data_IF_172591011785
#
_entry.id   IF_172591011785
#
_cell.length_a   1.000
_cell.length_b   1.000
_cell.length_c   1.000
_cell.angle_alpha   90.00
_cell.angle_beta   90.00
_cell.angle_gamma   90.00
#
_symmetry.space_group_name_H-M   'P 1'
#
loop_
_entity.id
_entity.type
_entity.pdbx_description
1 polymer ?
#
# COMPACT_ATOMS: atom_id res chain seq x y z
N UNK A 1 -48.42 -8.40 60.85
CA UNK A 1 -48.89 -9.15 59.76
C UNK A 1 -47.98 -8.29 57.75
N UNK A 2 -47.62 -9.12 57.50
CA UNK A 2 -46.78 -8.94 56.70
C UNK A 2 -48.36 -8.69 55.19
N UNK A 3 -47.67 -8.45 53.76
CA UNK A 3 -47.79 -7.40 53.25
C UNK A 3 -49.07 -6.74 52.11
N UNK A 4 -48.61 -5.57 51.13
CA UNK A 4 -49.41 -5.77 49.70
C UNK A 4 -48.83 -4.86 48.96
N UNK A 5 -47.68 -5.89 47.94
CA UNK A 5 -46.97 -5.73 46.96
C UNK A 5 -47.26 -4.42 45.76
N UNK A 6 -46.44 -3.50 45.32
CA UNK A 6 -46.83 -3.00 43.90
C UNK A 6 -45.47 -3.01 43.62
N UNK A 7 -45.11 -3.93 42.92
CA UNK A 7 -43.56 -3.88 41.96
C UNK A 7 -44.08 -3.73 40.51
N UNK A 8 -43.81 -2.56 39.62
CA UNK A 8 -44.16 -2.14 38.60
C UNK A 8 -42.56 -2.81 38.18
N UNK A 9 -42.83 -3.72 37.34
CA UNK A 9 -41.95 -4.53 36.39
C UNK A 9 -41.95 -3.75 34.76
N UNK A 10 -40.42 -2.82 34.77
CA UNK A 10 -40.03 -2.49 33.07
C UNK A 10 -39.72 -3.80 32.58
N UNK A 11 -40.82 -3.96 31.75
CA UNK A 11 -39.89 -4.63 30.57
C UNK A 11 -38.50 -3.90 29.59
N UNK A 12 -37.04 -4.13 29.96
CA UNK A 12 -36.22 -4.18 29.35
C UNK A 12 -36.23 -5.56 28.25
N UNK A 13 -36.28 -5.15 27.04
CA UNK A 13 -36.53 -6.02 26.36
C UNK A 13 -34.69 -5.92 25.96
N UNK A 14 -33.73 -6.95 26.32
CA UNK A 14 -32.72 -6.92 25.70
C UNK A 14 -32.19 -7.69 24.41
N UNK A 15 -32.77 -6.40 23.47
CA UNK A 15 -31.87 -6.74 22.24
C UNK A 15 -30.81 -7.35 22.66
N UNK A 16 -30.35 -8.77 22.58
CA UNK A 16 -28.56 -9.10 22.28
C UNK A 16 -28.97 -9.19 20.47
N UNK A 17 -28.72 -8.08 19.97
CA UNK A 17 -27.47 -8.26 18.75
C UNK A 17 -26.29 -9.37 18.98
N UNK A 18 -26.59 -10.16 18.35
CA UNK A 18 -25.58 -11.16 17.55
C UNK A 18 -24.35 -10.62 17.21
N UNK A 19 -23.39 -9.73 17.56
CA UNK A 19 -22.37 -9.38 17.10
C UNK A 19 -21.50 -10.32 16.67
N UNK A 20 -21.34 -11.05 15.39
CA UNK A 20 -20.42 -12.29 15.13
C UNK A 20 -18.94 -11.92 15.06
N UNK A 21 -18.66 -12.51 16.13
CA UNK A 21 -17.13 -12.08 16.29
C UNK A 21 -16.22 -12.17 15.47
N UNK A 22 -15.33 -11.02 14.59
CA UNK A 22 -14.65 -11.70 13.39
C UNK A 22 -13.54 -11.93 13.98
N UNK A 23 -12.99 -13.37 13.75
CA UNK A 23 -11.65 -13.41 14.36
C UNK A 23 -10.51 -12.45 13.99
N UNK A 24 -9.82 -12.11 14.97
CA UNK A 24 -8.76 -10.80 15.05
C UNK A 24 -7.86 -11.51 14.13
N UNK A 25 -7.70 -10.39 12.92
CA UNK A 25 -6.92 -10.93 11.54
C UNK A 25 -7.48 -11.03 10.01
N UNK A 26 -9.15 -11.64 10.50
CA UNK A 26 -9.26 -11.26 9.01
C UNK A 26 -10.03 -10.16 8.61
N UNK A 27 -10.81 -10.10 7.23
CA UNK A 27 -10.80 -9.04 6.45
C UNK A 27 -12.02 -8.55 6.91
N UNK A 28 -11.86 -7.02 7.47
CA UNK A 28 -13.39 -6.56 7.93
C UNK A 28 -14.09 -6.45 6.43
N UNK A 29 -15.98 -6.59 6.47
CA UNK A 29 -16.15 -6.18 5.15
C UNK A 29 -16.25 -5.03 4.31
N UNK A 30 -16.44 -5.06 3.24
CA UNK A 30 -15.89 -3.59 2.72
C UNK A 30 -17.61 -2.83 2.83
N UNK A 31 -18.09 -1.35 3.23
CA UNK A 31 -19.11 -0.97 3.49
C UNK A 31 -19.55 0.30 2.14
N UNK A 32 -20.13 1.22 2.04
CA UNK A 32 -20.04 2.21 1.03
C UNK A 32 -19.29 3.46 1.44
N UNK A 33 -19.72 3.65 3.11
CA UNK A 33 -19.08 4.39 4.42
C UNK A 33 -17.87 3.98 4.66
N UNK A 34 -17.43 2.88 4.65
CA UNK A 34 -16.38 2.28 5.37
C UNK A 34 -15.30 1.76 4.58
N UNK A 35 -13.98 1.99 4.38
CA UNK A 35 -12.96 1.24 4.08
C UNK A 35 -12.24 0.58 4.48
N UNK A 36 -12.73 -0.03 5.19
CA UNK A 36 -11.48 -0.96 6.16
C UNK A 36 -10.22 -1.48 5.41
N UNK A 37 -8.89 -1.52 5.88
CA UNK A 37 -7.88 -2.13 5.88
C UNK A 37 -8.07 -3.26 5.67
N UNK A 38 -7.75 -3.73 4.73
CA UNK A 38 -7.65 -5.93 4.01
C UNK A 38 -6.64 -6.07 5.37
N UNK A 39 -7.30 -7.20 5.83
CA UNK A 39 -6.45 -8.00 6.65
C UNK A 39 -5.31 -8.37 6.40
N UNK A 40 -4.19 -9.13 7.65
CA UNK A 40 -2.99 -9.43 7.42
C UNK A 40 -2.66 -11.00 6.57
N UNK A 41 -4.28 -12.04 7.10
CA UNK A 41 -4.37 -13.09 6.44
C UNK A 41 -4.51 -12.84 4.87
N UNK A 42 -4.02 -13.78 4.14
CA UNK A 42 -4.54 -14.06 2.82
C UNK A 42 -6.04 -14.43 2.53
N UNK A 43 -7.17 -13.92 2.07
CA UNK A 43 -8.40 -14.78 1.70
C UNK A 43 -8.57 -14.56 0.00
N UNK A 44 -9.27 -15.41 -0.61
CA UNK A 44 -9.64 -15.13 -2.03
C UNK A 44 -10.67 -14.48 -1.99
N UNK A 45 -11.31 -14.28 -0.81
CA UNK A 45 -12.51 -13.20 -1.18
C UNK A 45 -13.17 -11.90 -0.54
N UNK A 46 -13.52 -11.16 -1.40
CA UNK A 46 -13.35 -9.84 -1.17
C UNK A 46 -15.20 -9.83 -1.01
N UNK A 47 -15.24 -9.12 -0.11
CA UNK A 47 -16.61 -8.97 1.23
C UNK A 47 -16.96 -7.81 0.90
N UNK A 48 -18.26 -7.12 0.59
CA UNK A 48 -19.49 -6.36 0.51
C UNK A 48 -20.51 -6.77 2.09
N UNK A 49 -20.25 -5.41 3.03
CA UNK A 49 -21.88 -5.51 3.90
C UNK A 49 -22.69 -4.81 3.70
N UNK A 50 -24.04 -5.38 3.51
CA UNK A 50 -24.91 -3.93 3.17
C UNK A 50 -25.95 -3.70 4.17
N UNK A 51 -25.17 -4.11 5.22
CA UNK A 51 -26.21 -3.68 6.50
C UNK A 51 -26.43 -2.26 6.73
N UNK A 52 -25.85 -1.21 6.17
CA UNK A 52 -25.68 0.11 6.29
C UNK A 52 -26.80 0.48 4.98
N UNK A 53 -27.44 1.57 5.31
CA UNK A 53 -28.30 1.79 4.69
C UNK A 53 -27.88 2.98 3.43
N UNK A 54 -27.91 2.09 2.05
CA UNK A 54 -27.64 2.96 0.79
C UNK A 54 -27.95 3.78 0.22
N UNK A 55 -27.59 4.45 0.13
CA UNK A 55 -28.46 6.01 -0.70
C UNK A 55 -27.76 6.13 -2.29
N UNK A 56 -29.36 5.52 -2.48
CA UNK A 56 -29.06 6.22 -4.49
C UNK A 56 -28.46 7.41 -4.96
N UNK A 57 -28.06 7.44 -6.02
CA UNK A 57 -27.46 9.03 -6.40
C UNK A 57 -28.83 9.88 -6.61
N UNK A 58 -30.77 9.37 -6.17
CA UNK A 58 -31.45 10.40 -6.03
C UNK A 58 -31.75 11.00 -4.92
N UNK A 59 -30.62 10.53 -3.65
CA UNK A 59 -30.64 10.23 -2.24
C UNK A 59 -31.71 10.06 -1.79
N UNK A 60 -32.33 8.46 -2.20
CA UNK A 60 -32.97 7.65 -1.62
C UNK A 60 -32.34 6.73 -0.80
N UNK A 61 -32.72 6.35 0.45
CA UNK A 61 -32.40 4.78 1.05
C UNK A 61 -33.11 3.82 0.40
N UNK A 62 -32.49 3.37 -0.14
CA UNK A 62 -33.08 1.61 -1.07
C UNK A 62 -32.44 0.44 -0.15
N UNK A 63 -32.62 -0.53 -0.32
CA UNK A 63 -32.20 -2.46 -0.15
C UNK A 63 -31.40 -2.22 -0.99
N UNK A 64 -30.38 -2.93 -1.12
CA UNK A 64 -29.23 -3.42 -1.57
C UNK A 64 -29.42 -5.22 -2.24
N UNK A 65 -30.01 -5.21 -3.70
CA UNK A 65 -30.24 -6.26 -3.89
C UNK A 65 -29.52 -6.71 -5.18
N UNK A 66 -28.45 -5.86 -5.34
CA UNK A 66 -27.17 -6.47 -6.65
C UNK A 66 -25.75 -5.50 -5.92
N UNK A 67 -25.24 -6.33 -6.23
CA UNK A 67 -23.31 -5.80 -5.93
C UNK A 67 -22.71 -6.55 -7.01
N UNK A 68 -22.01 -5.52 -7.58
CA UNK A 68 -20.70 -6.31 -8.45
C UNK A 68 -19.77 -4.98 -8.36
N UNK A 69 -18.67 -5.76 -9.16
CA UNK A 69 -17.21 -4.86 -8.89
C UNK A 69 -16.67 -4.79 -10.03
N UNK A 70 -15.71 -3.64 -10.32
CA UNK A 70 -14.99 -3.62 -11.66
C UNK A 70 -13.82 -2.69 -11.17
N UNK A 71 -12.50 -2.96 -12.13
CA UNK A 71 -11.94 -2.31 -11.75
C UNK A 71 -10.16 -2.75 -12.95
N UNK A 72 -9.49 -2.23 -12.42
CA UNK A 72 -8.22 -2.38 -13.49
C UNK A 72 -7.81 -3.68 -14.36
N UNK A 73 -8.81 -4.63 -14.01
CA UNK A 73 -7.73 -6.00 -14.22
C UNK A 73 -8.42 -6.23 -15.64
N UNK A 74 -9.97 -5.82 -15.99
CA UNK A 74 -10.17 -5.48 -16.98
C UNK A 74 -10.28 -4.01 -17.95
N UNK A 75 -9.65 -3.57 -17.49
CA UNK A 75 -9.94 -1.55 -17.59
C UNK A 75 -11.22 -1.18 -17.37
N UNK A 76 -11.70 -1.51 -16.29
CA UNK A 76 -13.26 -0.98 -16.20
C UNK A 76 -14.17 -1.31 -17.26
N UNK A 77 -13.79 -2.29 -18.31
CA UNK A 77 -14.66 -2.61 -19.36
C UNK A 77 -16.29 -3.17 -18.74
N UNK A 78 -15.71 -3.70 -18.20
CA UNK A 78 -16.89 -5.04 -17.40
C UNK A 78 -16.98 -5.31 -16.08
N UNK A 79 -18.26 -5.71 -15.15
CA UNK A 79 -18.19 -6.14 -13.85
C UNK A 79 -18.37 -7.37 -13.57
N UNK A 80 -18.09 -7.66 -12.11
CA UNK A 80 -18.25 -9.20 -12.14
C UNK A 80 -19.43 -9.15 -10.87
N UNK A 81 -20.87 -9.89 -10.63
CA UNK A 81 -21.34 -10.10 -9.54
C UNK A 81 -21.12 -10.48 -8.50
N UNK A 82 -21.29 -10.22 -7.62
CA UNK A 82 -20.99 -10.68 -5.65
C UNK A 82 -22.06 -11.71 -5.78
N UNK A 83 -21.70 -12.62 -5.03
CA UNK A 83 -22.79 -13.94 -4.50
C UNK A 83 -23.54 -13.54 -2.91
N UNK A 84 -24.89 -13.10 -2.88
CA UNK A 84 -25.09 -13.20 -1.22
C UNK A 84 -25.07 -14.53 -0.51
N UNK A 85 -24.10 -14.08 0.47
CA UNK A 85 -23.96 -15.64 1.35
C UNK A 85 -24.29 -15.42 2.90
N UNK A 86 -25.37 -14.09 3.25
CA UNK A 86 -25.90 -14.15 4.38
C UNK A 86 -26.89 -12.80 4.09
N UNK A 87 -27.97 -12.63 5.51
CA UNK A 87 -29.19 -11.23 5.33
C UNK A 87 -28.21 -10.19 4.60
N UNK A 88 -26.88 -9.84 5.29
CA UNK A 88 -26.36 -8.49 4.81
C UNK A 88 -24.65 -8.74 4.32
N UNK A 89 -24.45 -10.02 3.32
CA UNK A 89 -22.94 -9.91 3.04
C UNK A 89 -23.34 -10.57 1.80
N UNK A 90 -22.00 -10.70 0.95
CA UNK A 90 -22.00 -10.34 -0.52
C UNK A 90 -20.64 -11.00 -0.83
N UNK A 91 -20.39 -11.61 -1.24
CA UNK A 91 -18.91 -12.40 -1.41
C UNK A 91 -18.56 -12.50 -2.78
N UNK A 92 -17.66 -12.40 -3.95
CA UNK A 92 -16.65 -12.73 -4.61
C UNK A 92 -15.25 -13.15 -4.45
N UNK A 93 -14.95 -14.39 -5.02
CA UNK A 93 -13.91 -15.64 -5.03
C UNK A 93 -13.14 -14.48 -6.54
N UNK A 94 -11.88 -13.65 -5.69
CA UNK A 94 -11.32 -12.68 -6.57
C UNK A 94 -10.18 -13.70 -7.72
N UNK A 95 -10.34 -14.77 -7.22
CA UNK A 95 -9.18 -15.19 -8.38
C UNK A 95 -10.19 -15.49 -9.85
N UNK A 96 -11.29 -15.18 -9.60
CA UNK A 96 -11.98 -15.04 -11.28
C UNK A 96 -12.14 -13.72 -11.91
N UNK A 97 -11.71 -13.09 -10.88
CA UNK A 97 -11.04 -12.10 -11.65
C UNK A 97 -9.80 -12.20 -13.18
N UNK A 98 -9.30 -13.27 -13.00
CA UNK A 98 -8.13 -13.31 -13.39
C UNK A 98 -6.93 -11.92 -13.44
N UNK A 99 -7.03 -11.45 -12.40
CA UNK A 99 -6.48 -10.53 -11.95
C UNK A 99 -4.81 -10.57 -11.85
N UNK A 100 -4.25 -9.82 -11.79
CA UNK A 100 -2.74 -10.26 -12.00
C UNK A 100 -2.07 -10.07 -10.22
N UNK A 101 -0.58 -10.71 -10.37
CA UNK A 101 -0.08 -10.22 -9.23
C UNK A 101 -0.13 -8.71 -9.06
N UNK A 102 -0.12 -8.02 -8.08
CA UNK A 102 -0.10 -6.34 -7.53
C UNK A 102 -1.23 -5.63 -7.04
N UNK A 103 -0.90 -4.89 -7.28
CA UNK A 103 -2.31 -3.98 -7.21
C UNK A 103 -2.82 -3.13 -8.00
N UNK A 104 -4.05 -3.78 -7.65
CA UNK A 104 -5.35 -3.22 -8.54
C UNK A 104 -6.25 -2.15 -8.04
N UNK A 105 -7.14 -1.23 -8.74
CA UNK A 105 -7.69 -0.70 -7.94
C UNK A 105 -9.56 -1.40 -8.85
N UNK A 106 -9.88 -0.87 -7.86
CA UNK A 106 -11.92 -1.24 -8.22
C UNK A 106 -12.68 -0.25 -7.83
N UNK A 107 -13.78 -0.43 -7.77
CA UNK A 107 -14.80 0.35 -7.63
C UNK A 107 -16.34 -0.99 -6.99
N UNK A 108 -16.88 -0.68 -6.01
CA UNK A 108 -18.61 -1.62 -6.00
C UNK A 108 -19.24 -0.38 -7.06
N UNK A 109 -20.36 -1.70 -7.63
CA UNK A 109 -21.52 -0.94 -8.11
C UNK A 109 -22.58 -1.58 -7.63
N UNK A 110 -23.37 -0.43 -6.57
CA UNK A 110 -24.58 -1.25 -5.94
C UNK A 110 -25.51 -0.86 -6.70
N UNK A 111 -26.93 -1.83 -7.07
CA UNK A 111 -27.81 -1.68 -7.40
C UNK A 111 -27.89 -0.67 -8.81
N UNK A 112 -26.72 -0.88 -9.13
CA UNK A 112 -26.05 -0.40 -10.87
C UNK A 112 -25.28 0.79 -10.62
N UNK A 113 -25.25 1.55 -9.27
CA UNK A 113 -24.89 2.72 -9.48
C UNK A 113 -23.16 2.26 -8.98
N UNK A 114 -22.60 3.34 -9.65
CA UNK A 114 -21.32 3.53 -8.85
C UNK A 114 -20.85 3.80 -7.36
N UNK A 115 -19.92 3.24 -6.56
CA UNK A 115 -19.67 3.92 -5.50
C UNK A 115 -18.84 5.15 -5.51
N UNK A 116 -18.84 6.71 -4.67
CA UNK A 116 -18.69 7.56 -4.82
C UNK A 116 -17.12 7.39 -4.27
N UNK A 117 -16.42 8.63 -4.08
CA UNK A 117 -15.04 8.90 -3.83
C UNK A 117 -13.97 8.36 -4.41
N UNK A 118 -12.89 7.82 -4.30
CA UNK A 118 -11.44 7.57 -4.95
C UNK A 118 -11.75 5.96 -5.14
N UNK A 119 -10.95 5.66 -5.78
CA UNK A 119 -11.11 4.17 -6.38
C UNK A 119 -10.17 3.45 -4.93
N UNK A 120 -10.66 1.61 -4.65
CA UNK A 120 -10.25 1.35 -4.16
C UNK A 120 -9.05 0.38 -4.35
N UNK A 121 -8.21 0.06 -3.59
CA UNK A 121 -6.93 -1.06 -3.64
C UNK A 121 -7.12 -2.13 -3.49
N UNK A 122 -6.48 -3.33 -4.22
CA UNK A 122 -6.86 -4.39 -4.53
C UNK A 122 -5.67 -5.68 -4.27
N UNK A 123 -5.53 -5.94 -3.49
CA UNK A 123 -3.19 -5.98 -3.64
C UNK A 123 -3.53 -7.89 -3.45
N UNK A 124 -3.53 -8.21 -4.81
CA UNK A 124 -3.60 -9.59 -5.33
C UNK A 124 -1.68 -10.06 -5.65
N UNK A 125 -1.65 -11.03 -4.61
CA UNK A 125 -0.75 -12.23 -4.26
C UNK A 125 -0.45 -13.38 -5.81
N UNK A 126 0.50 -13.88 -5.41
CA UNK A 126 0.64 -14.89 -6.62
C UNK A 126 -0.31 -16.16 -6.51
N UNK A 127 -0.43 -16.02 -5.47
CA UNK A 127 -2.11 -17.27 -5.41
C UNK A 127 -3.27 -17.03 -5.97
N UNK A 128 -3.55 -15.30 -6.47
CA UNK A 128 -4.47 -14.71 -6.83
C UNK A 128 -5.53 -14.51 -5.30
N UNK A 129 -4.61 -14.15 -4.59
CA UNK A 129 -5.58 -14.12 -2.90
C UNK A 129 -5.71 -12.67 -2.83
N UNK A 130 -6.14 -11.67 -1.54
CA UNK A 130 -6.10 -10.82 -1.36
C UNK A 130 -5.49 -10.75 -0.08
N UNK A 131 -3.99 -10.16 -0.26
CA UNK A 131 -3.24 -10.05 1.08
C UNK A 131 -2.17 -8.59 1.00
N UNK A 132 -2.66 -7.96 2.13
CA UNK A 132 -2.20 -7.16 2.29
C UNK A 132 -0.48 -7.20 2.10
N UNK A 133 0.08 -6.41 1.58
CA UNK A 133 1.57 -6.86 0.79
C UNK A 133 2.47 -6.64 2.44
N UNK A 134 3.68 -6.68 2.67
CA UNK A 134 4.24 -6.89 3.88
C UNK A 134 4.81 -5.57 3.79
N UNK A 135 4.84 -4.74 5.15
CA UNK A 135 4.81 -3.56 5.22
C UNK A 135 6.61 -3.29 5.27
N UNK A 136 7.30 -4.33 5.44
CA UNK A 136 8.30 -3.99 4.94
C UNK A 136 9.01 -3.60 3.44
N UNK A 137 8.53 -3.45 2.41
CA UNK A 137 8.36 -2.77 1.32
C UNK A 137 8.42 -1.11 1.21
N UNK A 138 9.92 -0.37 1.21
CA UNK A 138 9.53 0.80 1.46
C UNK A 138 9.52 1.34 0.12
N UNK A 139 9.80 0.51 -0.86
CA UNK A 139 9.92 1.46 -2.02
C UNK A 139 10.71 0.36 -3.71
N UNK A 140 10.05 0.24 -4.38
CA UNK A 140 11.11 -0.49 -5.78
C UNK A 140 11.25 0.42 -7.15
N UNK A 141 12.55 0.22 -7.49
CA UNK A 141 12.92 1.16 -8.99
C UNK A 141 13.78 -0.37 -9.56
N UNK A 142 13.73 0.79 -10.85
CA UNK A 142 14.39 -0.02 -12.30
C UNK A 142 15.51 0.89 -11.82
N UNK A 143 16.81 0.31 -11.41
CA UNK A 143 17.98 1.01 -11.76
C UNK A 143 18.59 1.32 -12.87
N UNK A 144 18.43 -0.25 -13.59
CA UNK A 144 18.22 0.02 -15.12
C UNK A 144 17.72 -1.26 -15.41
N UNK A 145 18.25 -0.99 -17.11
CA UNK A 145 17.09 -2.36 -17.78
C UNK A 145 16.89 -3.92 -17.27
N UNK A 146 18.45 -4.20 -16.32
CA UNK A 146 18.38 -5.41 -15.68
C UNK A 146 18.30 -5.40 -14.68
N UNK A 147 17.85 -4.40 -13.66
CA UNK A 147 18.20 -4.09 -12.34
C UNK A 147 16.77 -3.50 -11.69
N UNK A 148 16.02 -4.34 -10.92
CA UNK A 148 14.75 -3.96 -10.04
C UNK A 148 15.87 -4.16 -8.56
N UNK A 149 15.79 -2.97 -7.74
CA UNK A 149 16.27 -2.37 -6.70
C UNK A 149 14.70 -2.46 -5.35
N UNK A 150 15.07 -3.26 -4.59
CA UNK A 150 14.01 -3.11 -3.49
C UNK A 150 14.15 -2.90 -2.71
N UNK A 151 13.89 -1.64 -2.06
CA UNK A 151 14.41 -0.65 -0.44
C UNK A 151 13.30 -1.21 0.36
N UNK A 152 13.96 -2.06 1.55
CA UNK A 152 12.50 -2.46 3.02
C UNK A 152 13.01 -1.41 3.86
N UNK A 153 11.90 -0.88 4.70
CA UNK A 153 11.65 0.03 5.63
C UNK A 153 11.99 -0.34 6.78
N UNK A 154 12.22 -1.36 7.01
CA UNK A 154 12.92 -2.54 7.80
C UNK A 154 14.16 -3.39 7.83
N UNK A 155 15.31 -3.62 8.30
CA UNK A 155 16.55 -4.32 7.77
C UNK A 155 15.51 -6.13 7.60
N UNK A 156 16.24 -6.64 6.82
CA UNK A 156 15.71 -7.99 7.07
C UNK A 156 16.38 -8.47 7.74
N UNK A 157 15.74 -9.52 8.75
CA UNK A 157 16.52 -10.94 9.57
C UNK A 157 17.83 -11.49 8.54
N UNK A 158 18.88 -11.25 9.40
CA UNK A 158 20.52 -12.09 8.97
C UNK A 158 19.58 -13.48 8.49
N UNK A 159 20.38 -13.56 6.85
CA UNK A 159 20.57 -14.83 6.70
C UNK A 159 19.02 -15.26 5.24
N UNK A 160 18.43 -14.34 5.61
CA UNK A 160 17.08 -14.34 4.57
C UNK A 160 17.65 -14.25 3.09
N UNK A 161 17.66 -15.44 2.57
CA UNK A 161 17.62 -15.60 0.54
C UNK A 161 16.22 -15.14 0.47
N UNK A 162 16.29 -13.75 -0.12
CA UNK A 162 14.94 -13.04 -1.23
C UNK A 162 14.69 -14.03 -2.59
N UNK A 163 13.49 -14.26 -2.33
CA UNK A 163 12.98 -14.79 -3.68
C UNK A 163 12.36 -13.32 -4.63
N UNK A 164 12.54 -13.17 -5.69
CA UNK A 164 11.82 -12.57 -6.75
C UNK A 164 11.31 -13.40 -7.99
N UNK A 165 9.73 -12.92 -7.91
CA UNK A 165 9.04 -13.50 -9.70
C UNK A 165 8.54 -12.03 -9.80
N UNK A 166 8.98 -12.41 -11.46
CA UNK A 166 8.10 -10.82 -12.56
C UNK A 166 6.91 -11.50 -12.84
N UNK A 167 5.98 -10.50 -13.22
CA UNK A 167 4.55 -10.92 -13.79
C UNK A 167 4.86 -9.93 -15.13
N UNK A 168 5.03 -10.26 -16.34
CA UNK A 168 4.89 -11.55 -16.91
C UNK A 168 6.31 -12.57 -16.78
N UNK A 169 6.37 -13.88 -16.41
CA UNK A 169 7.33 -14.65 -16.14
C UNK A 169 8.52 -14.32 -16.49
N UNK A 170 9.41 -13.29 -16.03
CA UNK A 170 10.63 -13.48 -16.96
C UNK A 170 12.45 -14.21 -15.77
N UNK A 171 13.35 -15.06 -16.45
CA UNK A 171 14.05 -15.72 -15.33
C UNK A 171 15.14 -14.59 -14.82
N UNK A 172 14.55 -14.63 -13.36
CA UNK A 172 15.46 -13.70 -12.36
C UNK A 172 16.52 -14.52 -12.05
N UNK A 173 18.01 -13.73 -12.86
CA UNK A 173 19.10 -14.45 -13.13
C UNK A 173 19.59 -14.20 -11.54
N UNK A 174 19.54 -13.42 -10.53
CA UNK A 174 20.48 -13.61 -9.12
C UNK A 174 19.49 -12.77 -8.45
N UNK A 175 19.15 -12.64 -6.89
CA UNK A 175 18.82 -11.39 -5.81
C UNK A 175 19.68 -12.02 -4.80
N UNK A 176 20.03 -10.94 -4.41
CA UNK A 176 20.97 -10.22 -3.11
C UNK A 176 20.47 -9.50 -2.08
N UNK A 177 20.40 -9.70 -0.39
CA UNK A 177 19.95 -8.76 -0.43
C UNK A 177 21.76 -8.02 0.13
N UNK A 178 21.50 -6.28 -0.37
CA UNK A 178 22.70 -5.99 0.16
C UNK A 178 22.05 -5.28 1.80
N UNK A 179 22.92 -5.31 2.79
CA UNK A 179 22.95 -5.41 3.85
C UNK A 179 24.07 -4.82 4.52
N UNK A 180 25.11 -4.39 3.91
CA UNK A 180 26.22 -3.19 3.86
C UNK A 180 25.61 -1.61 3.00
N UNK A 181 25.34 -1.32 4.07
CA UNK A 181 25.05 0.37 3.66
C UNK A 181 25.90 0.50 2.01
N UNK A 182 25.18 0.54 1.32
CA UNK A 182 25.36 0.74 -0.52
C UNK A 182 26.20 2.12 -0.59
N UNK A 183 27.47 1.98 -0.13
CA UNK A 183 28.15 3.00 0.24
C UNK A 183 27.82 4.48 -0.32
N UNK A 184 27.03 5.06 0.80
CA UNK A 184 26.52 6.55 0.39
C UNK A 184 27.27 7.10 -0.65
N UNK A 185 28.09 7.07 -0.49
CA UNK A 185 29.51 7.80 -1.38
C UNK A 185 29.56 7.35 -2.63
N UNK A 186 28.76 6.25 -3.33
CA UNK A 186 28.39 5.68 -4.85
C UNK A 186 27.17 5.91 -4.76
N UNK A 187 26.08 5.86 -4.16
CA UNK A 187 24.69 6.27 -4.63
C UNK A 187 24.99 7.87 -4.86
N UNK A 188 25.20 8.50 -4.17
CA UNK A 188 25.60 10.01 -3.70
C UNK A 188 24.47 10.69 -3.26
N UNK A 189 23.97 9.92 -2.21
CA UNK A 189 22.67 10.14 -1.26
C UNK A 189 22.31 9.10 -0.30
N UNK A 190 21.71 9.57 0.98
CA UNK A 190 21.60 8.13 2.20
C UNK A 190 20.12 9.29 2.49
N UNK A 191 19.15 8.39 2.84
CA UNK A 191 17.74 8.41 3.70
C UNK A 191 17.75 8.20 4.63
N UNK A 192 17.74 9.04 5.92
CA UNK A 192 16.93 8.80 6.78
C UNK A 192 16.40 9.54 7.60
N UNK A 193 15.52 8.80 8.33
CA UNK A 193 14.54 9.54 9.33
C UNK A 193 13.42 10.66 8.18
N UNK A 194 13.45 10.48 7.17
CA UNK A 194 12.47 11.15 5.91
C UNK A 194 13.23 12.40 5.50
N UNK A 195 14.93 12.58 6.39
CA UNK A 195 15.96 13.55 5.80
C UNK A 195 16.43 12.90 4.52
N UNK A 196 16.98 13.56 3.21
CA UNK A 196 17.86 13.28 2.53
C UNK A 196 19.10 14.05 2.62
N UNK A 197 20.18 13.10 2.63
CA UNK A 197 21.52 13.65 2.61
C UNK A 197 22.22 13.66 1.08
N UNK A 198 22.58 14.64 0.65
CA UNK A 198 23.51 14.00 -0.39
C UNK A 198 25.02 14.30 0.19
N UNK A 199 25.63 12.56 -0.42
CA UNK A 199 26.92 12.97 -0.47
C UNK A 199 27.87 12.77 -1.76
N UNK A 200 29.16 13.48 -1.68
CA UNK A 200 29.82 13.25 -2.96
C UNK A 200 31.12 12.92 -1.63
N UNK A 201 32.18 11.51 -2.04
CA UNK A 201 33.07 11.03 -2.11
C UNK A 201 33.79 10.69 -3.15
N UNK A 202 35.45 11.86 -3.41
CA UNK A 202 35.80 11.95 -4.88
C UNK A 202 36.94 10.39 -4.51
N UNK A 203 37.20 9.28 -3.60
CA UNK A 203 37.66 8.19 -3.45
C UNK A 203 36.59 7.26 -4.03
N UNK A 204 35.49 7.32 -3.85
CA UNK A 204 34.44 6.45 -4.34
C UNK A 204 34.10 6.67 -6.24
N UNK A 205 34.19 7.36 -6.40
CA UNK A 205 34.64 7.93 -8.01
C UNK A 205 35.86 7.99 -9.02
N UNK A 206 36.54 7.41 -8.06
CA UNK A 206 38.54 7.83 -8.47
C UNK A 206 38.96 9.10 -9.17
N UNK A 207 38.37 9.92 -8.41
CA UNK A 207 38.55 11.28 -8.37
C UNK A 207 39.87 11.83 -7.46
N UNK A 208 40.71 13.37 -7.93
CA UNK A 208 41.22 14.04 -6.69
C UNK A 208 40.49 15.37 -7.06
N UNK A 209 39.68 16.13 -6.20
CA UNK A 209 39.52 17.35 -6.83
C UNK A 209 40.11 18.28 -5.79
N UNK A 210 40.93 19.33 -6.59
CA UNK A 210 41.39 20.78 -5.78
C UNK A 210 40.15 21.03 -4.49
N UNK A 211 41.01 21.88 -3.58
CA UNK A 211 40.46 21.98 -2.30
C UNK A 211 39.05 22.91 -2.34
N UNK A 212 39.38 23.78 -3.23
CA UNK A 212 38.08 25.02 -3.29
C UNK A 212 37.25 24.81 -4.21
N UNK A 213 37.38 23.31 -4.67
CA UNK A 213 36.18 22.61 -5.96
C UNK A 213 34.51 23.44 -5.15
N UNK A 214 34.16 23.84 -6.24
CA UNK A 214 32.21 23.95 -5.92
C UNK A 214 31.93 22.99 -6.15
N UNK A 215 31.14 21.78 -4.90
CA UNK A 215 30.14 20.75 -5.42
C UNK A 215 28.80 20.87 -5.35
N UNK A 216 28.20 20.58 -6.53
CA UNK A 216 26.69 20.90 -6.36
C UNK A 216 25.74 19.55 -6.88
N UNK A 217 24.69 19.69 -6.46
CA UNK A 217 24.00 18.54 -6.91
C UNK A 217 22.82 19.47 -7.40
N UNK A 218 22.92 18.45 -9.00
CA UNK A 218 21.98 18.34 -10.08
C UNK A 218 21.09 17.65 -10.24
N UNK A 219 19.63 18.17 -10.03
CA UNK A 219 18.60 16.63 -10.84
C UNK A 219 17.42 17.25 -11.52
N UNK A 220 16.33 16.77 -11.59
CA UNK A 220 14.93 17.05 -11.88
C UNK A 220 14.49 18.22 -10.94
N UNK A 221 15.14 17.92 -9.91
CA UNK A 221 14.30 19.40 -8.65
C UNK A 221 15.18 20.57 -8.86
N UNK A 222 15.98 20.91 -9.73
CA UNK A 222 16.86 21.55 -9.89
C UNK A 222 17.06 21.82 -11.38
N UNK A 223 16.33 21.22 -12.20
CA UNK A 223 15.75 21.44 -13.91
C UNK A 223 17.24 21.48 -13.92
N UNK A 224 18.49 20.45 -13.27
CA UNK A 224 19.48 20.16 -13.96
C UNK A 224 20.84 21.16 -14.11
N UNK A 225 20.77 22.20 -13.13
CA UNK A 225 21.29 23.55 -13.79
C UNK A 225 22.68 23.10 -12.72
N UNK A 226 23.72 23.38 -13.38
CA UNK A 226 24.99 23.49 -12.86
C UNK A 226 25.54 24.53 -11.68
N UNK A 227 24.54 25.33 -11.73
CA UNK A 227 24.35 26.37 -10.17
C UNK A 227 24.14 25.61 -8.89
N UNK A 228 23.49 24.45 -9.07
CA UNK A 228 22.28 24.05 -7.62
C UNK A 228 21.45 24.65 -7.19
N UNK A 229 20.59 25.53 -8.12
CA UNK A 229 19.35 26.49 -7.59
C UNK A 229 19.62 27.45 -7.23
N UNK A 230 20.48 28.18 -7.62
CA UNK A 230 20.99 29.41 -7.24
C UNK A 230 22.09 29.32 -5.87
N UNK A 231 22.48 28.44 -5.56
CA UNK A 231 23.46 28.13 -4.54
C UNK A 231 23.14 27.24 -3.54
N UNK A 232 21.42 26.82 -3.16
CA UNK A 232 20.52 26.13 -2.86
C UNK A 232 21.30 25.06 -2.45
N UNK A 233 22.04 23.95 -3.36
CA UNK A 233 22.22 22.78 -3.32
C UNK A 233 23.59 22.62 -3.64
N UNK A 234 24.62 23.35 -2.95
CA UNK A 234 25.80 23.57 -3.04
C UNK A 234 25.96 22.66 -1.80
N UNK A 235 26.73 21.94 -1.72
CA UNK A 235 27.54 20.56 -1.05
C UNK A 235 28.80 21.46 -0.13
N UNK A 236 28.43 21.16 1.55
CA UNK A 236 29.43 21.70 1.77
C UNK A 236 30.58 20.32 2.40
N UNK A 237 31.68 20.62 2.99
CA UNK A 237 32.80 19.86 3.07
C UNK A 237 32.05 18.89 4.40
N UNK A 238 32.08 17.84 4.16
CA UNK A 238 32.01 16.83 5.18
C UNK A 238 32.63 16.25 6.19
N UNK A 239 32.23 15.52 6.45
CA UNK A 239 32.95 15.73 8.38
C UNK A 239 34.55 14.53 7.37
N UNK A 240 34.12 14.15 6.50
CA UNK A 240 35.63 12.89 6.18
C UNK A 240 36.04 13.58 5.52
N UNK A 241 37.84 13.52 4.97
CA UNK A 241 38.54 13.89 4.15
C UNK A 241 38.11 13.29 2.68
N UNK A 242 38.00 14.28 2.04
CA UNK A 242 37.57 14.70 0.55
C UNK A 242 36.05 14.20 0.63
N UNK A 243 35.34 14.24 1.59
CA UNK A 243 33.57 14.27 1.14
C UNK A 243 33.09 16.09 1.31
N UNK A 244 31.67 15.73 0.68
CA UNK A 244 31.08 16.69 0.95
C UNK A 244 29.88 16.20 0.87
N UNK A 245 28.84 17.18 1.45
CA UNK A 245 27.94 16.70 2.60
C UNK A 245 26.28 17.79 2.47
N UNK A 246 25.19 17.25 2.43
CA UNK A 246 24.40 18.76 2.43
C UNK A 246 22.79 18.02 2.35
N UNK A 247 21.88 18.81 3.41
CA UNK A 247 20.33 17.87 3.47
C UNK A 247 19.55 18.71 2.83
N UNK A 248 18.60 18.06 2.56
CA UNK A 248 17.47 18.41 1.68
C UNK A 248 16.21 18.40 3.03
#
# INVERSE_FOLDING_TARGET
MVPASHNRRLFLAALTGLAAAWPAGAQEPQRADQRPILGNVATPFLRYDSSAAFTNAKMNVVAVTNVQVSGTWNSWTSSVPMAPVGENLWELDVRQLGARLGRHEFKFIVNGEWEGGDNRGLPINLSGEIERPPAAIQRATVDDFKMIRVHFKQSLPPGVAPVATLDPPVPVAWTEVVTAEEDARRSGYLLSQGVVTFLFDQAAYGRELPRDTKVVVAGNFTGWDGNGSGGKWVLKRGRLPGTWEGTA
#
